data_IF_825566970172
#
_entry.id   IF_825566970172
#
_cell.length_a   1.000
_cell.length_b   1.000
_cell.length_c   1.000
_cell.angle_alpha   90.00
_cell.angle_beta   90.00
_cell.angle_gamma   90.00
#
_symmetry.space_group_name_H-M   'P 1'
#
loop_
_entity.id
_entity.type
_entity.pdbx_description
1 polymer ?
#
# COMPACT_ATOMS: atom_id res chain seq x y z
N UNK A 1 5.27 21.35 0.89
CA UNK A 1 4.33 20.17 0.98
C UNK A 1 3.63 20.28 -0.14
N UNK A 2 2.95 19.10 -0.60
CA UNK A 2 2.71 18.81 -2.04
C UNK A 2 1.36 19.48 -2.34
N UNK A 3 0.51 19.46 -3.67
CA UNK A 3 -0.34 20.09 -3.98
C UNK A 3 -1.48 19.68 -3.37
N UNK A 4 -1.96 18.01 -3.05
CA UNK A 4 -2.74 17.30 -2.42
C UNK A 4 -2.73 17.66 -1.03
N UNK A 5 -1.61 17.57 0.05
CA UNK A 5 -1.72 17.95 1.18
C UNK A 5 -2.50 19.50 1.47
N UNK A 6 -2.41 20.82 0.44
CA UNK A 6 -2.42 21.60 0.75
C UNK A 6 -4.07 21.69 0.43
N UNK A 7 -4.04 21.17 -0.23
CA UNK A 7 -6.05 21.00 -0.25
C UNK A 7 -6.62 20.12 0.39
N UNK A 8 -6.20 19.25 0.97
CA UNK A 8 -6.93 18.60 2.13
C UNK A 8 -7.10 19.36 3.39
N UNK A 9 -5.63 19.86 3.75
CA UNK A 9 -5.69 21.00 4.93
C UNK A 9 -6.84 22.00 4.51
N UNK A 10 -6.89 22.80 3.44
CA UNK A 10 -7.81 23.89 2.90
C UNK A 10 -8.92 23.04 2.97
N UNK A 11 -9.44 21.87 2.41
CA UNK A 11 -10.59 21.12 3.01
C UNK A 11 -11.27 20.55 4.10
N UNK A 12 -10.47 20.87 4.92
CA UNK A 12 -10.59 20.52 6.51
C UNK A 12 -11.24 21.59 7.15
N UNK A 13 -10.10 22.66 6.55
CA UNK A 13 -10.10 23.86 7.48
C UNK A 13 -11.49 24.34 7.30
N UNK A 14 -11.89 24.36 5.66
CA UNK A 14 -13.14 24.87 5.83
C UNK A 14 -15.01 24.24 6.20
N UNK A 15 -14.12 22.98 6.02
CA UNK A 15 -15.31 22.00 6.59
C UNK A 15 -15.51 22.73 8.26
N UNK A 16 -14.24 22.79 8.90
CA UNK A 16 -14.80 23.11 10.26
C UNK A 16 -14.97 23.96 10.61
N UNK A 17 -14.93 25.25 10.20
CA UNK A 17 -15.50 26.69 9.92
C UNK A 17 -16.66 26.55 9.58
N UNK A 18 -16.78 26.14 8.43
CA UNK A 18 -18.55 25.83 8.19
C UNK A 18 -19.65 24.64 9.23
N UNK A 19 -19.04 23.67 10.14
CA UNK A 19 -19.32 23.28 10.99
C UNK A 19 -19.30 23.82 12.43
N UNK A 20 -18.37 24.38 12.65
CA UNK A 20 -18.40 25.42 13.76
C UNK A 20 -19.38 26.64 13.63
N UNK A 21 -20.09 26.98 12.54
CA UNK A 21 -21.18 28.18 12.54
C UNK A 21 -22.39 27.70 12.45
N UNK A 22 -22.30 26.49 11.80
CA UNK A 22 -23.94 25.79 12.12
C UNK A 22 -23.63 25.22 13.36
N UNK A 23 -22.98 24.66 14.28
CA UNK A 23 -23.16 24.24 15.51
C UNK A 23 -21.61 23.92 16.26
N UNK A 24 -21.39 25.04 17.28
CA UNK A 24 -19.91 24.75 17.99
C UNK A 24 -19.69 23.10 18.45
N UNK A 25 -20.68 22.97 19.81
CA UNK A 25 -21.15 21.60 19.85
C UNK A 25 -21.22 20.16 18.70
N UNK A 26 -21.05 20.47 17.66
CA UNK A 26 -20.62 19.00 16.29
C UNK A 26 -19.13 19.38 16.14
N UNK A 27 -18.60 20.98 15.83
CA UNK A 27 -17.19 20.73 15.84
C UNK A 27 -16.28 20.44 16.69
N UNK A 28 -16.59 20.73 18.06
CA UNK A 28 -15.96 20.27 19.27
C UNK A 28 -16.16 18.51 19.56
N UNK A 29 -17.37 18.04 19.04
CA UNK A 29 -17.33 16.38 18.82
C UNK A 29 -16.50 15.78 17.98
N UNK A 30 -16.19 16.32 16.64
CA UNK A 30 -15.55 16.25 15.70
C UNK A 30 -14.17 16.22 16.07
N UNK A 31 -13.67 17.21 16.30
CA UNK A 31 -12.13 17.85 17.01
C UNK A 31 -11.18 16.51 17.64
N UNK A 32 -12.76 16.17 18.91
CA UNK A 32 -12.49 15.11 19.66
C UNK A 32 -12.48 13.95 19.52
N UNK A 33 -12.85 13.34 17.94
CA UNK A 33 -13.18 12.15 17.66
C UNK A 33 -11.80 12.29 16.43
N UNK A 34 -11.07 13.39 15.98
CA UNK A 34 -10.07 13.17 15.29
C UNK A 34 -8.84 13.06 16.46
N UNK A 35 -8.69 13.76 17.51
CA UNK A 35 -8.05 13.61 18.53
C UNK A 35 -7.72 12.12 18.90
N UNK A 36 -8.98 11.44 19.46
CA UNK A 36 -8.86 9.87 19.72
C UNK A 36 -8.33 9.14 18.35
N UNK A 37 -8.75 9.42 17.78
CA UNK A 37 -8.25 8.68 16.24
C UNK A 37 -6.51 8.74 15.85
N UNK A 38 -6.11 10.01 16.22
CA UNK A 38 -5.21 9.91 15.64
C UNK A 38 -3.72 9.78 17.34
N UNK A 39 -4.35 9.77 17.99
CA UNK A 39 -3.80 8.81 19.36
C UNK A 39 -3.59 7.14 19.16
N UNK A 40 -5.05 7.06 18.79
CA UNK A 40 -4.76 5.54 18.48
C UNK A 40 -4.25 4.80 17.45
N UNK A 41 -4.64 5.51 16.04
CA UNK A 41 -3.25 5.71 15.09
C UNK A 41 -2.10 5.49 15.23
N UNK A 42 -1.34 6.56 15.52
CA UNK A 42 -0.22 7.11 15.80
C UNK A 42 1.21 5.80 16.45
N UNK A 43 0.49 5.38 17.24
CA UNK A 43 1.81 4.28 17.37
C UNK A 43 1.87 2.94 16.68
N UNK A 44 0.53 2.73 15.79
CA UNK A 44 0.84 1.81 14.76
C UNK A 44 1.34 2.15 13.76
N UNK A 45 1.43 3.33 13.27
CA UNK A 45 1.89 4.18 12.28
C UNK A 45 3.67 3.74 12.60
N UNK A 46 3.66 4.36 13.48
CA UNK A 46 5.29 4.22 14.41
C UNK A 46 5.57 2.82 13.86
N UNK A 47 5.09 1.87 14.26
CA UNK A 47 5.68 0.50 14.08
C UNK A 47 5.60 -0.06 12.78
N UNK A 48 4.71 -0.02 12.03
CA UNK A 48 4.88 -0.40 10.70
C UNK A 48 5.69 0.59 9.83
N UNK A 49 6.05 2.10 10.03
CA UNK A 49 7.24 2.32 9.30
C UNK A 49 8.36 2.00 10.04
N UNK A 50 8.59 1.80 11.05
CA UNK A 50 9.88 1.23 11.70
C UNK A 50 10.48 -0.35 11.11
N UNK A 51 8.90 -1.08 10.87
CA UNK A 51 8.98 -2.48 10.11
C UNK A 51 9.96 -2.81 9.09
N UNK A 52 8.78 -1.61 8.08
CA UNK A 52 9.21 -1.63 6.88
C UNK A 52 10.89 -1.43 6.87
N UNK A 53 10.87 0.24 7.49
CA UNK A 53 12.73 0.44 7.55
C UNK A 53 13.44 -0.34 7.73
N UNK A 54 12.94 -1.22 8.98
CA UNK A 54 14.11 -2.41 9.02
C UNK A 54 14.07 -3.73 8.01
N UNK A 55 12.66 -4.15 7.67
CA UNK A 55 12.89 -4.67 6.53
C UNK A 55 13.71 -4.44 5.02
N UNK A 56 13.67 -3.25 4.82
CA UNK A 56 14.22 -2.53 3.21
C UNK A 56 16.07 -2.80 3.66
N UNK A 57 16.34 -2.58 5.04
CA UNK A 57 17.73 -2.41 5.70
C UNK A 57 17.89 -3.86 5.25
N UNK A 58 17.07 -4.71 5.93
CA UNK A 58 17.66 -6.40 5.66
C UNK A 58 17.94 -6.94 4.68
N UNK A 59 16.62 -6.69 3.82
CA UNK A 59 16.99 -7.29 2.66
C UNK A 59 18.04 -7.08 1.47
N UNK A 60 18.98 -8.06 1.13
CA UNK A 60 19.77 -7.03 -0.06
C UNK A 60 19.38 -6.79 -1.55
N UNK A 61 19.69 -5.87 -2.29
CA UNK A 61 18.85 -5.20 -3.15
C UNK A 61 19.27 -6.44 -4.06
N UNK A 62 20.58 -6.88 -4.32
CA UNK A 62 21.02 -7.51 -4.95
C UNK A 62 20.16 -9.32 -5.02
N UNK A 63 19.69 -9.84 -4.15
CA UNK A 63 19.39 -11.20 -3.98
C UNK A 63 17.55 -10.52 -4.20
N UNK A 64 16.77 -9.47 -4.44
CA UNK A 64 15.51 -9.17 -5.00
C UNK A 64 15.63 -8.97 -6.58
N UNK A 65 16.75 -8.56 -6.93
CA UNK A 65 16.82 -8.28 -8.10
C UNK A 65 17.20 -9.94 -9.26
N UNK A 66 17.80 -10.62 -8.31
CA UNK A 66 18.13 -12.07 -8.65
C UNK A 66 17.08 -12.78 -8.80
N UNK A 67 16.29 -12.26 -8.08
CA UNK A 67 14.67 -13.12 -7.94
C UNK A 67 13.39 -12.37 -8.94
N UNK A 68 14.00 -11.22 -8.87
CA UNK A 68 12.84 -10.69 -9.57
C UNK A 68 13.32 -9.55 -10.91
N UNK A 69 14.09 -9.95 -11.45
CA UNK A 69 15.00 -8.78 -12.44
C UNK A 69 14.10 -9.38 -13.53
N UNK A 70 14.61 -8.49 -14.78
CA UNK A 70 14.15 -8.89 -16.19
C UNK A 70 14.32 -9.74 -16.60
N UNK A 71 13.43 -10.58 -16.94
CA UNK A 71 13.43 -11.94 -17.48
C UNK A 71 12.99 -13.23 -16.25
N UNK A 72 12.72 -12.93 -15.24
CA UNK A 72 12.37 -13.87 -14.14
C UNK A 72 11.28 -14.54 -14.14
N UNK A 73 10.22 -13.87 -15.49
CA UNK A 73 8.93 -14.53 -15.98
C UNK A 73 8.09 -14.81 -14.59
N UNK A 74 7.51 -16.20 -14.66
CA UNK A 74 6.51 -15.93 -13.64
C UNK A 74 7.05 -16.43 -11.81
N UNK A 75 8.41 -16.84 -12.07
CA UNK A 75 9.03 -16.78 -10.86
C UNK A 75 9.12 -15.56 -10.19
N UNK A 76 9.31 -14.47 -10.94
CA UNK A 76 9.48 -13.28 -10.13
C UNK A 76 8.38 -12.86 -10.14
N UNK A 77 7.14 -12.60 -10.94
CA UNK A 77 5.86 -12.80 -10.66
C UNK A 77 4.89 -13.36 -9.15
N UNK A 78 5.08 -14.39 -9.27
CA UNK A 78 4.87 -15.22 -7.89
C UNK A 78 5.42 -14.50 -6.77
N UNK A 79 6.90 -14.28 -6.77
CA UNK A 79 7.62 -13.60 -5.51
C UNK A 79 7.15 -12.20 -5.32
N UNK A 80 7.05 -11.06 -6.53
CA UNK A 80 6.28 -10.06 -6.37
C UNK A 80 5.23 -10.56 -5.32
N UNK A 81 4.30 -10.66 -6.17
CA UNK A 81 2.56 -11.18 -5.65
C UNK A 81 2.86 -11.59 -4.11
N UNK A 82 4.03 -12.11 -3.48
CA UNK A 82 4.00 -13.08 -2.09
C UNK A 82 4.45 -11.68 -1.49
N UNK A 83 5.71 -11.00 -1.76
CA UNK A 83 6.07 -9.76 -1.06
C UNK A 83 5.15 -8.63 -1.08
N UNK A 84 4.55 -8.42 -1.88
CA UNK A 84 3.36 -7.13 -1.94
C UNK A 84 2.25 -7.40 -0.85
N UNK A 85 2.12 -8.74 -0.88
CA UNK A 85 0.93 -8.89 0.51
C UNK A 85 1.32 -9.18 2.10
N UNK A 86 2.55 -9.39 2.07
CA UNK A 86 3.63 -9.56 2.79
C UNK A 86 4.15 -7.78 3.95
N UNK A 87 4.47 -7.45 2.63
CA UNK A 87 4.82 -6.19 3.32
C UNK A 87 4.64 -5.09 3.92
N UNK A 88 4.46 -4.23 4.99
CA UNK A 88 3.46 -3.84 6.05
C UNK A 88 3.66 -2.23 4.98
N UNK A 89 2.80 -1.22 5.56
CA UNK A 89 2.83 0.35 4.58
C UNK A 89 1.88 0.85 4.17
N UNK A 90 1.91 2.05 4.00
CA UNK A 90 1.18 2.97 2.86
C UNK A 90 1.67 3.66 1.82
N UNK A 91 1.01 3.67 0.76
CA UNK A 91 1.27 4.59 -0.30
C UNK A 91 3.06 5.55 -0.28
N UNK A 92 2.81 6.38 0.54
CA UNK A 92 4.08 6.60 0.90
C UNK A 92 5.27 5.73 0.85
N UNK A 93 5.37 4.97 1.48
CA UNK A 93 6.09 4.35 2.05
C UNK A 93 6.72 2.49 0.27
N UNK A 94 5.70 2.40 -0.15
CA UNK A 94 5.79 1.61 -1.17
C UNK A 94 6.62 2.00 -2.57
N UNK A 95 5.83 3.12 -2.69
CA UNK A 95 6.00 4.11 -4.14
C UNK A 95 7.63 4.40 -4.41
N UNK A 96 8.05 4.73 -3.72
CA UNK A 96 9.92 5.38 -3.16
C UNK A 96 10.03 3.44 -3.02
N UNK A 97 10.01 2.55 -2.74
CA UNK A 97 10.48 1.38 -2.98
C UNK A 97 10.35 0.54 -4.06
N UNK A 98 9.24 0.68 -4.77
CA UNK A 98 8.93 0.06 -6.07
C UNK A 98 9.96 0.67 -6.99
N UNK A 99 10.17 2.11 -7.04
CA UNK A 99 10.59 3.63 -7.86
C UNK A 99 12.54 3.16 -7.72
N UNK A 100 12.48 2.48 -6.52
CA UNK A 100 14.45 1.83 -6.14
C UNK A 100 14.15 0.37 -6.71
N UNK A 101 13.33 -0.13 -6.58
CA UNK A 101 12.82 -1.43 -7.40
C UNK A 101 13.58 -1.53 -9.00
N UNK A 102 12.84 -0.87 -9.20
CA UNK A 102 12.60 -0.37 -10.64
C UNK A 102 14.30 0.02 -11.70
N UNK A 103 14.91 1.06 -11.08
CA UNK A 103 15.66 1.01 -10.98
C UNK A 103 16.92 0.27 -10.83
N UNK A 104 17.29 -0.36 -9.67
CA UNK A 104 18.13 -1.61 -9.53
C UNK A 104 17.98 -2.60 -10.92
N UNK A 105 16.34 -2.68 -11.59
CA UNK A 105 16.46 -3.66 -12.56
C UNK A 105 15.53 -5.08 -12.00
N UNK A 106 14.50 -4.30 -11.34
CA UNK A 106 13.26 -5.16 -10.78
C UNK A 106 12.42 -5.49 -12.25
N UNK A 107 12.08 -6.56 -13.03
CA UNK A 107 11.27 -7.02 -13.92
C UNK A 107 10.02 -5.93 -13.53
N UNK A 108 9.21 -5.65 -14.78
CA UNK A 108 7.92 -4.55 -14.39
C UNK A 108 6.85 -5.73 -14.13
N UNK A 109 6.53 -6.66 -14.44
CA UNK A 109 5.83 -7.43 -14.21
C UNK A 109 6.10 -8.11 -12.93
N UNK A 110 7.14 -8.68 -12.19
CA UNK A 110 6.92 -8.56 -10.87
C UNK A 110 6.49 -7.25 -10.29
N UNK A 111 6.75 -5.79 -10.32
CA UNK A 111 6.74 -4.88 -10.09
C UNK A 111 5.61 -5.05 -10.01
N UNK A 112 4.36 -4.75 -11.11
CA UNK A 112 2.94 -4.36 -10.93
C UNK A 112 2.67 -5.87 -10.02
N UNK A 113 3.04 -7.07 -10.05
CA UNK A 113 2.63 -7.68 -9.18
C UNK A 113 2.25 -7.66 -7.79
N UNK A 114 3.72 -7.56 -7.54
CA UNK A 114 3.72 -6.85 -6.02
C UNK A 114 2.88 -5.65 -5.78
N UNK A 115 2.95 -4.61 -6.31
CA UNK A 115 2.06 -3.38 -6.16
C UNK A 115 0.34 -3.68 -6.34
N UNK A 116 -0.05 -4.42 -7.33
CA UNK A 116 -1.67 -5.21 -7.20
C UNK A 116 -1.65 -6.03 -6.00
N UNK A 117 -0.63 -6.68 -5.58
CA UNK A 117 -1.06 -7.85 -4.42
C UNK A 117 -1.14 -7.12 -2.82
N UNK A 118 -0.45 -5.82 -2.84
CA UNK A 118 -0.14 -5.34 -1.81
C UNK A 118 -1.60 -4.14 -1.70
N UNK A 119 -2.19 -3.47 -2.72
CA UNK A 119 -3.11 -2.68 -2.50
C UNK A 119 -4.53 -3.64 -2.21
N UNK A 120 -4.69 -5.14 -2.84
CA UNK A 120 -5.63 -5.45 -3.11
C UNK A 120 -5.38 -6.95 -1.32
N UNK A 121 -4.57 -7.13 -1.28
CA UNK A 121 -4.75 -8.52 0.23
C UNK A 121 -3.61 -7.58 0.84
N UNK A 122 -2.79 -6.25 1.37
CA UNK A 122 -2.02 -6.24 1.86
C UNK A 122 -2.47 -6.45 3.32
N UNK A 123 -1.39 -7.61 4.18
CA UNK A 123 -1.71 -8.55 5.32
C UNK A 123 -1.76 -7.66 6.12
N UNK A 124 -1.12 -6.40 6.55
CA UNK A 124 -1.10 -5.50 7.58
C UNK A 124 -2.85 -5.01 7.80
N UNK A 125 -3.19 -4.59 6.57
CA UNK A 125 -4.81 -4.03 6.22
C UNK A 125 -5.97 -4.72 6.53
N UNK A 126 -5.57 -6.23 6.23
CA UNK A 126 -6.65 -7.02 6.39
C UNK A 126 -6.69 -7.12 7.66
N UNK A 127 -5.53 -7.73 8.39
CA UNK A 127 -5.22 -7.35 10.12
C UNK A 127 -6.46 -6.44 10.35
N UNK A 128 -5.57 -5.14 10.50
CA UNK A 128 -5.74 -4.30 11.50
C UNK A 128 -6.88 -3.58 10.66
N UNK A 129 -7.76 -3.71 9.25
CA UNK A 129 -8.69 -2.76 9.17
C UNK A 129 -9.55 -3.87 8.61
N UNK A 130 -9.68 -4.56 8.09
CA UNK A 130 -10.37 -5.70 6.90
C UNK A 130 -11.45 -6.39 8.52
N UNK A 131 -10.93 -7.22 8.61
CA UNK A 131 -11.25 -8.24 9.83
C UNK A 131 -12.03 -7.93 10.88
N UNK A 132 -11.34 -6.75 11.32
CA UNK A 132 -12.67 -5.60 12.49
C UNK A 132 -13.37 -5.31 12.11
N UNK A 133 -13.68 -4.50 11.04
CA UNK A 133 -14.77 -3.76 10.46
C UNK A 133 -15.65 -4.65 9.41
N UNK A 134 -15.43 -5.37 9.01
CA UNK A 134 -15.42 -6.93 7.82
C UNK A 134 -16.35 -8.07 8.44
N UNK A 135 -15.58 -8.37 9.18
CA UNK A 135 -15.14 -9.71 9.62
C UNK A 135 -14.55 -10.97 8.80
N UNK A 136 -14.21 -11.69 9.67
CA UNK A 136 -13.06 -12.92 8.85
C UNK A 136 -13.71 -13.64 7.57
N UNK A 137 -15.20 -13.72 7.82
CA UNK A 137 -15.88 -14.46 6.77
C UNK A 137 -15.83 -13.53 5.18
N UNK A 138 -15.93 -12.22 5.24
CA UNK A 138 -16.21 -11.49 4.05
C UNK A 138 -14.93 -10.79 3.49
N UNK A 139 -13.73 -10.84 4.60
CA UNK A 139 -12.57 -11.05 4.47
C UNK A 139 -12.00 -11.90 3.21
N UNK A 140 -12.23 -13.01 3.77
CA UNK A 140 -11.88 -14.32 2.97
C UNK A 140 -12.36 -14.49 1.80
N UNK A 141 -13.35 -14.29 1.47
CA UNK A 141 -14.15 -14.33 0.35
C UNK A 141 -13.52 -13.10 -1.03
N UNK A 142 -13.76 -12.07 -0.12
CA UNK A 142 -12.97 -11.10 -0.75
C UNK A 142 -11.67 -11.69 -1.62
N UNK A 143 -10.38 -11.68 -0.75
CA UNK A 143 -9.17 -12.06 -0.76
C UNK A 143 -9.32 -13.62 -1.75
N UNK A 144 -10.21 -14.18 -1.14
CA UNK A 144 -10.04 -15.53 -2.31
C UNK A 144 -10.41 -15.19 -3.78
N UNK A 145 -11.37 -14.64 -3.96
CA UNK A 145 -11.83 -14.02 -5.57
C UNK A 145 -10.72 -12.87 -5.94
N UNK A 146 -10.03 -12.22 -4.84
CA UNK A 146 -9.32 -11.50 -5.68
C UNK A 146 -7.56 -12.21 -5.90
N UNK A 147 -7.65 -12.92 -5.36
CA UNK A 147 -6.13 -13.51 -5.13
C UNK A 147 -5.15 -14.08 -6.74
N UNK A 148 -6.22 -14.21 -7.40
CA UNK A 148 -5.50 -14.23 -8.86
C UNK A 148 -4.98 -12.85 -9.52
N UNK A 149 -5.58 -12.18 -9.04
CA UNK A 149 -5.61 -10.75 -9.91
C UNK A 149 -3.99 -9.91 -9.92
N UNK A 150 -3.35 -10.15 -9.21
CA UNK A 150 -1.86 -9.30 -9.27
C UNK A 150 -0.67 -10.81 -9.90
N UNK A 151 -1.29 -12.00 -9.92
CA UNK A 151 -0.68 -12.65 -10.64
C UNK A 151 -1.08 -11.69 -12.55
N UNK A 152 -2.18 -12.20 -12.88
CA UNK A 152 -2.68 -12.19 -14.25
C UNK A 152 -2.17 -10.17 -14.59
N UNK A 153 -2.30 -9.42 -14.00
CA UNK A 153 -1.91 -8.15 -13.92
C UNK A 153 0.09 -8.01 -14.02
N UNK A 154 0.39 -8.56 -13.15
CA UNK A 154 2.14 -8.78 -13.88
C UNK A 154 2.30 -9.35 -14.83
N UNK A 155 1.63 -10.39 -15.26
CA UNK A 155 1.85 -11.72 -16.41
C UNK A 155 1.59 -10.55 -17.38
N UNK A 156 0.13 -9.61 -17.66
CA UNK A 156 0.32 -8.96 -18.99
C UNK A 156 0.73 -8.25 -19.15
N UNK A 157 1.22 -7.36 -17.69
CA UNK A 157 2.02 -6.24 -17.84
C UNK A 157 3.58 -6.78 -18.41
N UNK A 158 4.15 -7.72 -18.12
CA UNK A 158 5.32 -8.49 -18.84
C UNK A 158 5.16 -8.64 -20.18
N UNK A 159 4.07 -9.06 -20.91
CA UNK A 159 3.87 -9.79 -22.17
C UNK A 159 4.03 -8.04 -23.19
N UNK A 160 3.22 -7.06 -22.27
CA UNK A 160 2.90 -5.94 -22.83
C UNK A 160 4.56 -4.85 -22.98
N UNK A 161 4.90 -5.19 -22.22
CA UNK A 161 6.26 -4.29 -22.05
C UNK A 161 7.39 -5.17 -22.82
N UNK A 162 7.68 -6.56 -22.91
CA UNK A 162 8.36 -7.29 -23.97
C UNK A 162 7.91 -6.53 -25.24
N UNK A 163 6.99 -6.47 -25.85
CA UNK A 163 6.44 -5.92 -27.18
C UNK A 163 6.91 -4.26 -27.37
N UNK A 164 6.60 -4.01 -26.21
CA UNK A 164 6.80 -2.45 -26.33
C UNK A 164 8.39 -1.78 -26.56
N UNK A 165 9.55 -2.74 -26.08
CA UNK A 165 10.99 -2.86 -26.12
C UNK A 165 11.43 -3.24 -27.20
N UNK A 166 10.63 -3.64 -28.31
CA UNK A 166 10.93 -4.23 -30.17
C UNK A 166 10.69 -3.30 -30.56
#
# INVERSE_FOLDING_TARGET
MDTASLFMIAAAAIMLIVVYWKSPAAANKGLNATGALIIEILPRMVAAFTLAGLIQAIVPQEMIVSWMGQGSGLKGILIGMTLGGLTPGGPMTHFPVVASLYKIGVGVGPLVSYLTAWSLFGLQRIIMWEIPFLGAKVVALRVGVSFAFPFFAGWLCDLIWGKLRL
#
